data_IF_681285557407
#
_entry.id   IF_681285557407
#
_cell.length_a   1.000
_cell.length_b   1.000
_cell.length_c   1.000
_cell.angle_alpha   90.00
_cell.angle_beta   90.00
_cell.angle_gamma   90.00
#
_symmetry.space_group_name_H-M   'P 1'
#
loop_
_entity.id
_entity.type
_entity.pdbx_description
1 polymer ?
#
# COMPACT_ATOMS: atom_id res chain seq x y z
N UNK A 1 9.10 -3.38 3.95
CA UNK A 1 8.99 -2.05 2.57
C UNK A 1 9.52 -2.87 1.01
N UNK A 2 8.57 -2.83 0.31
CA UNK A 2 9.09 -3.68 -1.06
C UNK A 2 9.60 -2.65 -2.11
N UNK A 3 10.92 -2.48 -2.03
CA UNK A 3 11.52 -1.31 -3.07
C UNK A 3 11.46 -2.04 -4.43
N UNK A 4 10.81 -0.59 -5.49
CA UNK A 4 10.61 -0.86 -6.83
C UNK A 4 11.24 0.68 -7.49
N UNK A 5 12.33 0.41 -8.26
CA UNK A 5 13.46 0.78 -9.14
C UNK A 5 12.14 1.30 -10.58
N UNK A 6 11.63 1.92 -10.75
CA UNK A 6 10.91 2.52 -12.08
C UNK A 6 11.50 3.09 -13.35
N UNK A 7 11.25 2.99 -14.43
CA UNK A 7 11.46 3.18 -15.66
C UNK A 7 13.00 2.99 -16.09
N UNK A 8 13.28 2.27 -15.70
CA UNK A 8 14.44 1.04 -16.22
C UNK A 8 14.81 1.40 -17.85
N UNK A 9 13.93 1.55 -18.58
CA UNK A 9 13.83 1.22 -19.71
C UNK A 9 14.06 2.92 -20.56
N UNK A 10 14.60 3.57 -19.56
CA UNK A 10 15.37 5.37 -20.08
C UNK A 10 16.69 4.86 -20.26
N UNK A 11 17.57 5.24 -21.61
CA UNK A 11 18.31 5.39 -22.03
C UNK A 11 19.58 6.03 -21.10
N UNK A 12 18.77 6.71 -20.33
CA UNK A 12 19.85 7.33 -19.18
C UNK A 12 19.60 6.95 -17.68
N UNK A 13 18.81 5.92 -17.10
CA UNK A 13 18.54 5.61 -16.18
C UNK A 13 19.61 4.49 -15.41
N UNK A 14 20.02 5.22 -14.32
CA UNK A 14 21.20 4.33 -13.61
C UNK A 14 20.67 3.63 -12.57
N UNK A 15 20.28 2.41 -12.81
CA UNK A 15 19.84 1.53 -11.72
C UNK A 15 21.04 1.19 -10.56
N UNK A 16 22.05 0.88 -11.34
CA UNK A 16 23.21 0.61 -10.17
C UNK A 16 23.63 1.78 -9.04
N UNK A 17 23.41 2.45 -9.19
CA UNK A 17 23.43 3.82 -8.87
C UNK A 17 22.18 3.97 -7.52
N UNK A 18 20.84 3.85 -8.36
CA UNK A 18 20.01 3.45 -6.98
C UNK A 18 20.05 2.81 -6.35
N UNK A 19 20.70 1.55 -6.39
CA UNK A 19 20.28 0.47 -5.52
C UNK A 19 21.29 0.73 -5.06
N UNK A 20 22.49 0.92 -5.11
CA UNK A 20 23.51 1.77 -4.25
C UNK A 20 22.99 2.87 -2.86
N UNK A 21 22.12 3.56 -3.69
CA UNK A 21 21.49 4.82 -2.92
C UNK A 21 20.64 3.69 -1.93
N UNK A 22 19.60 3.37 -2.53
CA UNK A 22 18.77 2.12 -1.38
C UNK A 22 19.47 1.65 -0.73
N UNK A 23 20.51 0.72 -0.75
CA UNK A 23 21.29 0.30 0.45
C UNK A 23 21.61 1.23 1.44
N UNK A 24 22.22 2.13 1.18
CA UNK A 24 23.60 3.54 1.96
C UNK A 24 22.26 4.21 2.90
N UNK A 25 20.88 4.95 1.78
CA UNK A 25 20.33 5.96 2.74
C UNK A 25 19.40 5.48 3.23
N UNK A 26 18.70 4.39 2.64
CA UNK A 26 17.96 3.46 3.69
C UNK A 26 17.76 2.57 4.58
N UNK A 27 18.96 1.59 3.93
CA UNK A 27 19.67 0.31 5.35
C UNK A 27 18.85 -0.51 4.38
N UNK A 28 18.56 -0.80 2.89
CA UNK A 28 17.54 -1.98 2.80
C UNK A 28 18.49 -2.67 1.74
N UNK A 29 18.28 -3.82 1.73
CA UNK A 29 18.99 -4.62 0.54
C UNK A 29 18.15 -4.49 -0.83
N UNK A 30 19.30 -3.96 -1.65
CA UNK A 30 19.25 -3.87 -2.76
C UNK A 30 18.85 -5.08 -3.92
N UNK A 31 19.15 -6.38 -3.14
CA UNK A 31 18.51 -7.57 -4.32
C UNK A 31 17.11 -7.60 -3.74
N UNK A 32 16.36 -6.97 -2.67
CA UNK A 32 15.34 -7.17 -2.54
C UNK A 32 14.89 -6.19 -3.62
N UNK A 33 14.98 -4.76 -4.53
CA UNK A 33 14.49 -4.15 -5.26
C UNK A 33 14.41 -4.71 -6.57
N UNK A 34 12.91 -3.89 -7.03
CA UNK A 34 12.53 -4.71 -8.36
C UNK A 34 12.94 -3.23 -9.29
N UNK A 35 13.58 -3.67 -10.43
CA UNK A 35 13.69 -2.74 -11.27
C UNK A 35 13.15 -3.32 -12.36
N UNK A 36 11.93 -2.11 -12.66
CA UNK A 36 10.55 -2.38 -13.63
C UNK A 36 10.45 -1.25 -14.84
N UNK A 37 9.56 -1.70 -15.50
CA UNK A 37 9.48 -0.47 -16.25
C UNK A 37 8.06 -0.23 -16.62
N UNK A 38 6.72 0.53 -15.96
CA UNK A 38 5.52 0.55 -15.95
C UNK A 38 5.59 1.09 -17.47
N UNK A 39 5.76 1.62 -18.23
CA UNK A 39 5.79 2.18 -19.38
C UNK A 39 5.81 0.95 -20.65
N UNK A 40 6.75 -0.02 -20.73
CA UNK A 40 6.74 -1.10 -21.95
C UNK A 40 6.06 -2.29 -20.76
N UNK A 41 6.11 -2.49 -19.50
CA UNK A 41 5.87 -3.26 -18.92
C UNK A 41 6.84 -4.30 -18.42
N UNK A 42 7.91 -3.96 -18.68
CA UNK A 42 9.21 -5.12 -17.96
C UNK A 42 9.14 -5.42 -16.85
N UNK A 43 9.11 -5.90 -15.77
CA UNK A 43 9.30 -6.88 -14.39
C UNK A 43 7.97 -6.71 -13.97
N UNK A 44 6.89 -5.76 -14.54
CA UNK A 44 5.56 -5.73 -13.27
C UNK A 44 4.69 -6.67 -12.84
N UNK A 45 4.54 -8.14 -13.52
CA UNK A 45 4.23 -8.96 -13.16
C UNK A 45 5.15 -9.70 -12.08
N UNK A 46 6.29 -9.04 -11.65
CA UNK A 46 6.97 -9.83 -10.60
C UNK A 46 6.33 -8.73 -9.26
N UNK A 47 5.79 -7.79 -9.24
CA UNK A 47 5.44 -7.05 -8.79
C UNK A 47 4.61 -7.74 -7.38
N UNK A 48 3.17 -8.10 -7.87
CA UNK A 48 2.30 -8.28 -7.38
C UNK A 48 2.87 -10.16 -6.03
N UNK A 49 3.53 -10.83 -7.16
CA UNK A 49 4.17 -11.53 -6.17
C UNK A 49 4.96 -11.34 -4.74
N UNK A 50 6.10 -9.94 -5.72
CA UNK A 50 6.85 -10.26 -4.65
C UNK A 50 5.72 -9.24 -3.12
N UNK A 51 4.87 -8.48 -3.42
CA UNK A 51 3.87 -7.94 -2.65
C UNK A 51 3.56 -8.98 -1.40
N UNK A 52 3.09 -10.00 -2.39
CA UNK A 52 2.22 -11.48 -1.45
C UNK A 52 3.09 -11.42 -0.85
N UNK A 53 4.61 -12.11 -0.56
CA UNK A 53 5.64 -12.37 -0.08
C UNK A 53 6.15 -11.62 0.79
N UNK A 54 6.15 -10.59 0.58
CA UNK A 54 6.85 -9.79 1.47
C UNK A 54 5.76 -8.64 2.54
N UNK A 55 4.53 -8.75 2.33
CA UNK A 55 3.75 -8.02 3.28
C UNK A 55 3.02 -8.78 4.18
N UNK A 56 2.67 -9.22 4.87
CA UNK A 56 1.78 -10.11 6.10
C UNK A 56 0.35 -9.96 5.74
N UNK A 57 -0.73 -10.33 6.46
CA UNK A 57 -1.96 -10.46 6.24
C UNK A 57 -2.00 -9.42 7.37
N UNK A 58 -3.43 -8.75 6.96
CA UNK A 58 -3.58 -8.09 8.16
C UNK A 58 -4.07 -8.98 9.44
N UNK A 59 -3.86 -8.46 10.56
CA UNK A 59 -4.19 -8.86 11.75
C UNK A 59 -5.51 -8.56 12.16
N UNK A 60 -6.80 -8.83 12.18
CA UNK A 60 -7.81 -8.79 12.59
C UNK A 60 -8.30 -9.82 13.14
N UNK A 61 -9.52 -9.03 13.94
CA UNK A 61 -10.62 -10.45 14.55
C UNK A 61 -11.78 -9.95 14.33
N UNK A 62 -12.52 -10.75 13.09
CA UNK A 62 -13.81 -10.82 12.96
C UNK A 62 -15.02 -10.66 14.10
N UNK A 63 -14.56 -11.16 15.10
CA UNK A 63 -15.49 -11.49 16.62
C UNK A 63 -15.11 -10.40 17.79
N UNK A 64 -14.21 -9.44 17.71
CA UNK A 64 -13.78 -8.46 18.44
C UNK A 64 -14.61 -7.25 18.15
N UNK A 65 -14.88 -6.16 18.57
CA UNK A 65 -15.59 -5.12 18.89
C UNK A 65 -15.34 -4.22 17.37
N UNK A 66 -16.15 -3.54 16.88
CA UNK A 66 -15.91 -2.91 15.55
C UNK A 66 -14.81 -1.54 15.57
N UNK A 67 -13.89 -1.84 14.94
CA UNK A 67 -12.60 -1.11 15.34
C UNK A 67 -12.43 -0.56 13.84
N UNK A 68 -12.30 1.32 12.99
CA UNK A 68 -12.08 1.19 12.23
C UNK A 68 -11.21 2.75 12.37
N UNK A 69 -10.17 2.41 11.51
CA UNK A 69 -9.27 3.69 11.26
C UNK A 69 -9.46 4.56 9.87
N UNK A 70 -10.17 5.80 9.90
CA UNK A 70 -10.63 7.20 9.09
C UNK A 70 -9.08 7.34 8.44
N UNK A 71 -9.12 6.27 7.00
CA UNK A 71 -7.84 7.27 6.40
C UNK A 71 -8.14 8.96 5.76
N UNK A 72 -8.95 8.68 4.61
CA UNK A 72 -9.54 10.17 3.99
C UNK A 72 -11.18 9.86 4.44
N UNK A 73 -11.43 11.43 3.74
CA UNK A 73 -12.51 11.83 3.58
C UNK A 73 -12.72 12.62 2.48
N UNK A 74 -14.27 12.80 2.43
CA UNK A 74 -14.34 13.69 0.48
C UNK A 74 -16.21 13.86 0.46
N UNK A 75 -15.80 14.71 -0.23
CA UNK A 75 -17.75 15.66 -0.49
C UNK A 75 -18.06 14.51 -1.64
N UNK A 76 -19.11 13.75 -2.06
CA UNK A 76 -20.00 13.84 -2.92
C UNK A 76 -21.41 14.75 -3.13
N UNK A 77 -22.19 15.14 -3.75
CA UNK A 77 -22.77 16.12 -4.18
C UNK A 77 -24.48 15.18 -3.74
N UNK A 78 -24.29 14.08 -3.89
CA UNK A 78 -25.14 13.43 -3.68
C UNK A 78 -25.19 12.05 -2.08
N UNK A 79 -24.26 11.49 -2.23
CA UNK A 79 -24.19 10.85 -0.82
C UNK A 79 -23.57 11.68 0.21
N UNK A 80 -23.23 13.10 0.48
CA UNK A 80 -22.33 13.55 1.40
C UNK A 80 -21.52 13.04 1.41
N UNK A 81 -20.88 13.30 2.70
CA UNK A 81 -19.25 12.66 3.28
C UNK A 81 -19.48 10.98 2.79
N UNK A 82 -17.99 10.93 2.25
CA UNK A 82 -17.78 9.28 2.04
C UNK A 82 -16.31 9.46 2.43
N UNK A 83 -16.29 8.21 3.77
CA UNK A 83 -15.28 7.48 4.23
C UNK A 83 -14.53 6.90 3.34
N UNK A 84 -13.42 6.71 3.32
CA UNK A 84 -12.33 5.56 3.32
C UNK A 84 -11.68 5.09 4.52
N UNK A 85 -12.39 4.12 5.12
CA UNK A 85 -12.07 3.66 6.32
C UNK A 85 -11.50 2.22 5.91
N UNK A 86 -10.32 1.68 7.33
CA UNK A 86 -9.92 0.60 7.63
C UNK A 86 -10.45 -0.10 8.10
N UNK A 87 -10.89 -1.25 8.05
CA UNK A 87 -11.73 -2.40 9.26
C UNK A 87 -10.40 -2.95 9.91
N UNK A 88 -10.01 -2.33 11.42
CA UNK A 88 -8.98 -2.96 11.50
C UNK A 88 -9.00 -4.18 12.81
N UNK A 89 -10.52 -4.16 13.34
CA UNK A 89 -11.38 -5.49 13.88
C UNK A 89 -12.57 -5.32 14.11
N UNK A 90 -13.74 -6.54 14.19
CA UNK A 90 -15.21 -6.74 14.10
C UNK A 90 -15.35 -6.89 12.37
N UNK A 91 -16.48 -6.61 12.32
CA UNK A 91 -17.81 -6.75 10.85
C UNK A 91 -18.28 -5.17 10.65
N UNK A 92 -18.11 -4.76 9.57
CA UNK A 92 -19.13 -3.22 9.64
C UNK A 92 -20.27 -4.02 8.54
N UNK A 93 -21.57 -3.99 8.75
CA UNK A 93 -22.74 -4.40 8.34
C UNK A 93 -23.60 -2.67 7.30
N UNK A 94 -24.08 -3.08 6.53
CA UNK A 94 -25.40 -1.98 5.92
C UNK A 94 -26.04 -1.67 7.61
N UNK A 95 -26.62 -0.52 7.99
CA UNK A 95 -27.43 -0.23 9.03
C UNK A 95 -26.97 -0.14 9.98
N UNK A 96 -25.64 -0.13 10.53
CA UNK A 96 -25.16 -0.19 11.56
C UNK A 96 -24.88 1.13 11.97
N UNK A 97 -25.29 1.77 13.01
CA UNK A 97 -24.76 2.84 13.86
C UNK A 97 -23.46 3.61 14.38
N UNK A 98 -22.80 3.48 13.77
CA UNK A 98 -21.24 4.24 14.05
C UNK A 98 -21.09 5.58 14.54
N UNK A 99 -19.99 5.35 15.72
CA UNK A 99 -19.85 6.75 16.51
C UNK A 99 -18.43 6.65 16.49
N UNK A 100 -18.22 7.70 15.91
CA UNK A 100 -16.41 8.73 16.34
C UNK A 100 -16.07 8.32 17.47
N UNK A 101 -15.35 7.35 17.53
CA UNK A 101 -13.96 7.58 19.38
C UNK A 101 -13.59 8.11 19.89
N UNK A 102 -13.32 9.61 19.20
CA UNK A 102 -12.92 11.16 19.92
C UNK A 102 -14.23 12.01 20.78
N UNK A 103 -15.06 11.09 20.66
CA UNK A 103 -16.12 11.99 20.95
C UNK A 103 -16.96 11.19 22.88
#
# INVERSE_FOLDING_TARGET
ITPIVNKVDLGHADVDGTLEQIATAFDLDPDAALPISAKTGLGTDAILPALLHRMPPPKARADAPLRLLLFDAWYDDFRGVLCLVEVLDGVLKKGETLIAAAT
#
